data_IF_461223742306
#
_entry.id   IF_461223742306
#
_cell.length_a   1.000
_cell.length_b   1.000
_cell.length_c   1.000
_cell.angle_alpha   90.00
_cell.angle_beta   90.00
_cell.angle_gamma   90.00
#
_symmetry.space_group_name_H-M   'P 1'
#
loop_
_entity.id
_entity.type
_entity.pdbx_description
1 polymer ?
#
# COMPACT_ATOMS: atom_id res chain seq x y z
N UNK A 1 4.82 19.33 -12.59
CA UNK A 1 4.55 19.06 -11.12
C UNK A 1 3.41 19.17 -10.63
N UNK A 2 2.27 19.03 -11.70
CA UNK A 2 0.94 18.50 -10.82
C UNK A 2 0.63 16.99 -11.16
N UNK A 3 0.97 16.63 -12.32
CA UNK A 3 1.15 15.19 -12.49
C UNK A 3 1.57 14.65 -11.27
N UNK A 4 2.38 14.62 -10.45
CA UNK A 4 2.79 13.91 -9.23
C UNK A 4 2.06 13.99 -8.38
N UNK A 5 1.36 15.16 -8.23
CA UNK A 5 0.49 15.08 -7.10
C UNK A 5 -0.71 14.68 -7.44
N UNK A 6 -1.31 14.28 -8.93
CA UNK A 6 -2.26 13.36 -9.16
C UNK A 6 -2.29 12.07 -8.64
N UNK A 7 -0.74 11.68 -9.36
CA UNK A 7 -0.73 10.58 -8.96
C UNK A 7 -0.61 10.14 -7.72
N UNK A 8 0.16 10.77 -6.60
CA UNK A 8 0.26 10.58 -4.94
C UNK A 8 -1.16 10.57 -4.23
N UNK A 9 -2.21 11.53 -5.08
CA UNK A 9 -3.69 11.51 -4.75
C UNK A 9 -4.66 10.00 -5.02
N UNK A 10 -3.91 9.57 -5.79
CA UNK A 10 -4.41 8.46 -6.45
C UNK A 10 -3.96 6.96 -5.59
N UNK A 11 -3.02 7.21 -5.21
CA UNK A 11 -2.34 5.80 -3.99
C UNK A 11 -3.12 6.25 -2.77
N UNK A 12 -3.47 7.50 -2.82
CA UNK A 12 -3.65 7.83 -0.94
C UNK A 12 -5.39 7.22 -1.28
N UNK A 13 -6.15 7.60 -2.48
CA UNK A 13 -7.67 7.37 -2.60
C UNK A 13 -7.36 5.67 -2.49
N UNK A 14 -6.84 5.06 -3.66
CA UNK A 14 -6.66 3.74 -3.44
C UNK A 14 -6.36 3.16 -2.29
N UNK A 15 -5.72 3.73 -0.93
CA UNK A 15 -5.73 2.81 0.92
C UNK A 15 -6.73 3.35 0.97
N UNK A 16 -7.47 4.81 1.08
CA UNK A 16 -8.73 4.78 1.35
C UNK A 16 -9.99 4.10 1.31
N UNK A 17 -9.99 3.52 -0.14
CA UNK A 17 -10.67 2.30 -0.52
C UNK A 17 -10.77 1.10 0.03
N UNK A 18 -10.00 0.90 0.45
CA UNK A 18 -9.09 -0.47 0.86
C UNK A 18 -9.64 -0.42 2.40
N UNK A 19 -9.27 0.53 3.02
CA UNK A 19 -9.48 1.27 4.37
C UNK A 19 -10.97 0.70 4.67
N UNK A 20 -12.16 1.08 3.90
CA UNK A 20 -13.23 1.36 3.73
C UNK A 20 -13.73 -0.16 3.56
N UNK A 21 -13.53 -1.45 2.43
CA UNK A 21 -13.49 -2.43 2.35
C UNK A 21 -13.09 -3.52 3.42
N UNK A 22 -12.27 -2.47 4.46
CA UNK A 22 -11.52 -4.02 5.33
C UNK A 22 -11.14 -4.47 4.74
N UNK A 23 -10.06 -4.31 3.99
CA UNK A 23 -8.80 -4.81 3.33
C UNK A 23 -7.31 -4.11 3.10
N UNK A 24 -7.54 -2.81 4.35
CA UNK A 24 -6.19 -2.37 4.53
C UNK A 24 -4.95 -2.99 5.51
N UNK A 25 -4.00 -2.77 5.26
CA UNK A 25 -2.95 -3.36 6.10
C UNK A 25 -2.95 -5.02 5.50
N UNK A 26 -3.52 -5.24 4.38
CA UNK A 26 -3.92 -7.16 3.77
C UNK A 26 -2.82 -7.33 2.13
N UNK A 27 -2.13 -7.55 2.34
CA UNK A 27 -1.03 -7.85 1.19
C UNK A 27 -1.91 -8.38 -0.30
N UNK A 28 -2.20 -7.49 -0.91
CA UNK A 28 -2.76 -8.38 -2.24
C UNK A 28 -2.24 -9.01 -3.01
N UNK A 29 -0.85 -9.92 -2.94
CA UNK A 29 0.09 -10.83 -3.53
C UNK A 29 -0.28 -12.26 -2.28
N UNK A 30 -0.14 -11.83 -1.29
CA UNK A 30 -0.13 -13.48 -0.52
C UNK A 30 -1.36 -13.36 0.44
N UNK A 31 -2.08 -12.38 0.84
CA UNK A 31 -2.84 -12.26 1.68
C UNK A 31 -2.67 -12.08 3.20
N UNK A 32 -1.50 -12.42 3.20
CA UNK A 32 -0.90 -11.88 4.87
C UNK A 32 -1.12 -10.41 5.19
N UNK A 33 -0.65 -10.58 6.46
CA UNK A 33 -0.90 -8.86 7.36
C UNK A 33 0.33 -8.12 6.87
N UNK A 34 0.30 -7.04 6.20
CA UNK A 34 1.53 -5.85 6.18
C UNK A 34 1.75 -5.35 7.90
N UNK A 35 2.85 -5.12 8.32
CA UNK A 35 3.17 -4.72 9.36
C UNK A 35 2.77 -3.40 9.89
N UNK A 36 2.64 -3.12 10.83
CA UNK A 36 2.66 -1.56 11.02
C UNK A 36 3.16 -0.78 11.00
N UNK A 37 4.75 -0.74 11.14
CA UNK A 37 6.01 -0.12 10.66
C UNK A 37 6.42 0.11 9.49
N UNK A 38 5.54 -0.84 8.34
CA UNK A 38 5.33 -0.21 7.33
C UNK A 38 4.55 0.54 6.81
N UNK A 39 3.17 0.28 7.17
CA UNK A 39 2.07 0.95 6.87
C UNK A 39 2.43 2.83 7.66
N UNK A 40 2.98 2.91 8.72
CA UNK A 40 3.67 3.78 9.24
C UNK A 40 4.54 4.53 8.49
N UNK A 41 5.60 4.27 8.03
CA UNK A 41 6.46 4.33 6.52
C UNK A 41 5.74 4.72 5.45
N UNK A 42 5.10 3.94 5.08
CA UNK A 42 4.45 4.40 3.71
C UNK A 42 3.00 3.69 4.05
N UNK A 43 1.86 4.48 4.00
CA UNK A 43 0.61 4.36 4.30
C UNK A 43 -0.04 3.84 3.19
N UNK A 44 0.58 4.15 1.42
CA UNK A 44 0.04 3.50 0.62
C UNK A 44 0.21 1.99 0.38
N UNK A 45 0.84 1.65 1.25
CA UNK A 45 1.58 0.62 0.69
C UNK A 45 0.68 -1.03 0.10
N UNK A 46 1.07 -1.67 -0.57
CA UNK A 46 -0.38 -2.82 -1.41
C UNK A 46 0.38 -4.21 -1.03
N UNK A 47 1.50 -4.21 -0.36
CA UNK A 47 2.41 -5.62 -0.16
C UNK A 47 3.10 -6.16 1.17
N UNK A 48 3.05 -6.63 1.16
CA UNK A 48 4.12 -6.99 2.64
C UNK A 48 5.74 -6.97 2.48
N UNK A 49 6.35 -7.16 3.04
CA UNK A 49 7.61 -6.86 2.89
C UNK A 49 8.70 -7.74 2.13
N UNK A 50 8.52 -9.25 2.49
CA UNK A 50 8.86 -10.70 1.37
C UNK A 50 8.43 -9.75 -0.04
N UNK A 51 6.65 -10.15 -0.25
CA UNK A 51 6.33 -9.65 -1.72
C UNK A 51 6.56 -8.45 -2.36
N UNK A 52 7.06 -7.37 -1.45
CA UNK A 52 8.03 -6.08 -2.05
C UNK A 52 9.64 -6.38 -2.41
N UNK A 53 10.19 -7.07 -1.39
CA UNK A 53 12.03 -7.47 -2.05
C UNK A 53 11.88 -7.91 -3.02
N UNK A 54 10.97 -9.05 -3.80
CA UNK A 54 11.02 -10.01 -4.80
C UNK A 54 10.93 -8.88 -6.02
N UNK A 55 10.18 -8.12 -5.73
CA UNK A 55 9.70 -7.28 -6.65
C UNK A 55 10.95 -6.20 -7.25
N UNK A 56 12.12 -5.94 -6.69
CA UNK A 56 12.77 -5.03 -6.87
C UNK A 56 14.22 -6.32 -7.05
N UNK A 57 14.30 -7.16 -7.49
CA UNK A 57 15.44 -7.94 -8.11
C UNK A 57 15.18 -8.57 -9.51
#
# INVERSE_FOLDING_TARGET
MVERLQETHTEIAAALKRIDAGTYGVCEKCGKPISEDRLEARPTARLCLEDQQVASE
#
